data_IF_245193563176
#
_entry.id   IF_245193563176
#
_cell.length_a   1.000
_cell.length_b   1.000
_cell.length_c   1.000
_cell.angle_alpha   90.00
_cell.angle_beta   90.00
_cell.angle_gamma   90.00
#
_symmetry.space_group_name_H-M   'P 1'
#
loop_
_entity.id
_entity.type
_entity.pdbx_description
1 polymer ?
#
# COMPACT_ATOMS: atom_id res chain seq x y z
N UNK A 1 -20.47 -12.58 -33.23
CA UNK A 1 -19.55 -12.49 -31.88
C UNK A 1 -19.43 -13.95 -31.40
N UNK A 2 -17.82 -13.73 -30.93
CA UNK A 2 -17.22 -14.67 -30.02
C UNK A 2 -15.87 -13.91 -29.60
N UNK A 3 -15.48 -12.98 -29.91
CA UNK A 3 -14.23 -12.92 -29.95
C UNK A 3 -13.97 -12.22 -28.55
N UNK A 4 -14.78 -11.64 -27.86
CA UNK A 4 -15.03 -11.01 -26.39
C UNK A 4 -14.60 -11.80 -25.37
N UNK A 5 -15.91 -12.99 -25.33
CA UNK A 5 -15.77 -14.42 -24.45
C UNK A 5 -14.58 -15.47 -24.44
N UNK A 6 -13.69 -15.36 -25.92
CA UNK A 6 -12.66 -16.25 -25.74
C UNK A 6 -11.23 -15.48 -25.37
N UNK A 7 -11.43 -14.48 -25.39
CA UNK A 7 -10.12 -12.99 -24.32
C UNK A 7 -10.48 -12.78 -23.33
N UNK A 8 -11.47 -12.98 -22.38
CA UNK A 8 -12.25 -12.90 -21.44
C UNK A 8 -11.53 -14.17 -20.29
N UNK A 9 -11.52 -15.32 -21.34
CA UNK A 9 -11.64 -16.52 -20.68
C UNK A 9 -10.02 -17.05 -20.35
N UNK A 10 -9.43 -16.53 -21.53
CA UNK A 10 -7.68 -16.91 -21.52
C UNK A 10 -6.42 -15.97 -20.49
N UNK A 11 -7.15 -14.57 -20.07
CA UNK A 11 -6.93 -13.75 -18.99
C UNK A 11 -6.57 -14.56 -17.72
N UNK A 12 -7.34 -14.96 -17.15
CA UNK A 12 -6.90 -15.54 -15.98
C UNK A 12 -5.73 -16.31 -16.36
N UNK A 13 -5.65 -17.43 -17.31
CA UNK A 13 -4.50 -18.50 -17.30
C UNK A 13 -3.23 -17.48 -17.62
N UNK A 14 -3.44 -16.38 -18.02
CA UNK A 14 -1.97 -15.41 -18.01
C UNK A 14 -1.22 -15.21 -17.16
N UNK A 15 -2.47 -14.68 -16.16
CA UNK A 15 -2.27 -13.84 -14.97
C UNK A 15 -1.48 -15.47 -13.62
N UNK A 16 -1.55 -16.61 -13.96
CA UNK A 16 -1.52 -18.23 -13.34
C UNK A 16 -0.07 -18.26 -14.07
N UNK A 17 0.37 -18.27 -15.62
CA UNK A 17 1.06 -18.46 -15.92
C UNK A 17 2.77 -17.11 -15.46
N UNK A 18 2.26 -15.88 -14.97
CA UNK A 18 3.46 -15.21 -15.47
C UNK A 18 4.51 -14.89 -14.53
N UNK A 19 5.78 -14.46 -14.95
CA UNK A 19 7.01 -15.44 -14.16
C UNK A 19 7.15 -13.73 -13.23
N UNK A 20 7.98 -13.64 -12.15
CA UNK A 20 8.53 -12.45 -11.43
C UNK A 20 9.23 -11.61 -12.04
N UNK A 21 10.20 -12.27 -12.64
CA UNK A 21 10.39 -11.29 -13.83
C UNK A 21 10.21 -10.79 -15.42
N UNK A 22 8.84 -10.96 -14.91
CA UNK A 22 8.07 -10.49 -16.43
C UNK A 22 7.26 -9.41 -16.29
N UNK A 23 7.00 -8.57 -17.44
CA UNK A 23 6.33 -7.19 -17.55
C UNK A 23 4.79 -7.70 -18.09
N UNK A 24 3.98 -7.21 -16.94
CA UNK A 24 2.12 -7.05 -17.37
C UNK A 24 1.77 -6.43 -18.14
N UNK A 25 1.41 -6.16 -19.35
CA UNK A 25 0.47 -4.95 -19.82
C UNK A 25 -1.21 -5.10 -19.68
N UNK A 26 -1.66 -3.72 -19.22
CA UNK A 26 -2.45 -3.63 -18.37
C UNK A 26 -3.43 -2.92 -19.69
N UNK A 27 -4.75 -2.87 -19.50
CA UNK A 27 -5.34 -1.99 -20.17
C UNK A 27 -4.92 -0.28 -20.33
N UNK A 28 -5.64 0.21 -20.88
CA UNK A 28 -5.05 2.00 -21.11
C UNK A 28 -3.93 2.47 -21.10
N UNK A 29 -2.98 1.49 -21.99
CA UNK A 29 -1.14 2.32 -21.70
C UNK A 29 -0.94 1.99 -20.87
N UNK A 30 -1.16 1.11 -19.95
CA UNK A 30 -0.41 0.49 -17.95
C UNK A 30 0.30 -0.66 -18.25
N UNK A 31 1.19 -0.31 -17.76
CA UNK A 31 2.41 -1.69 -17.50
C UNK A 31 2.81 -1.99 -16.26
N UNK A 32 2.65 -3.41 -16.00
CA UNK A 32 3.18 -3.49 -14.83
C UNK A 32 4.87 -3.92 -14.61
N UNK A 33 5.62 -3.37 -14.70
CA UNK A 33 7.17 -3.57 -14.15
C UNK A 33 7.65 -4.35 -13.20
N UNK A 34 8.65 -5.69 -13.83
CA UNK A 34 9.01 -5.87 -12.12
C UNK A 34 10.01 -5.14 -11.77
N UNK A 35 10.12 -5.17 -10.54
CA UNK A 35 10.98 -4.13 -9.24
C UNK A 35 11.35 -5.29 -7.52
N UNK A 36 12.61 -5.04 -7.95
CA UNK A 36 12.78 -5.66 -6.52
C UNK A 36 12.94 -4.06 -5.83
N UNK A 37 12.14 -3.80 -4.65
CA UNK A 37 12.26 -2.52 -3.78
C UNK A 37 12.50 -2.81 -2.72
N UNK A 38 13.86 -1.86 -2.13
CA UNK A 38 14.36 -2.27 -0.63
C UNK A 38 14.18 -0.63 0.02
N UNK A 39 13.89 -0.70 0.83
CA UNK A 39 13.69 0.83 2.30
C UNK A 39 14.84 0.66 3.23
N UNK A 40 15.54 1.57 3.21
CA UNK A 40 17.11 1.60 3.68
C UNK A 40 17.08 2.73 5.05
N UNK A 41 17.27 2.08 5.85
CA UNK A 41 17.30 3.06 7.16
C UNK A 41 19.03 2.98 7.86
N UNK A 42 19.34 4.72 7.59
CA UNK A 42 20.76 4.72 8.07
C UNK A 42 20.97 4.87 9.35
N UNK A 43 21.02 4.53 10.36
CA UNK A 43 22.07 4.74 11.15
C UNK A 43 23.37 4.63 11.77
N UNK A 44 24.10 5.57 12.90
CA UNK A 44 25.41 5.85 13.23
C UNK A 44 25.72 4.74 14.06
N UNK A 45 26.93 4.32 13.17
CA UNK A 45 27.25 3.05 14.28
C UNK A 45 28.38 3.67 15.72
N UNK A 46 28.88 5.14 15.71
CA UNK A 46 29.20 5.82 16.61
C UNK A 46 28.18 6.42 17.12
N UNK A 47 27.95 6.97 18.43
CA UNK A 47 27.11 7.89 18.77
C UNK A 47 27.98 9.30 19.42
N UNK A 48 28.77 9.41 17.79
CA UNK A 48 29.04 10.52 17.50
C UNK A 48 27.90 11.86 17.53
N UNK A 49 28.17 12.84 17.73
CA UNK A 49 27.61 13.97 17.53
C UNK A 49 27.86 14.39 16.08
N UNK A 50 26.83 14.25 15.21
CA UNK A 50 27.17 14.55 13.39
C UNK A 50 27.34 15.99 13.32
N UNK A 51 28.65 16.88 13.36
CA UNK A 51 28.39 17.98 13.43
C UNK A 51 27.94 18.49 11.82
N UNK A 52 28.61 17.85 11.34
CA UNK A 52 28.65 17.65 9.54
C UNK A 52 27.03 16.96 8.83
N UNK A 53 26.68 17.82 8.03
CA UNK A 53 25.40 17.17 7.09
C UNK A 53 26.20 15.97 6.32
N UNK A 54 25.13 14.60 6.94
CA UNK A 54 25.74 13.43 5.65
C UNK A 54 25.75 14.28 4.24
N UNK A 55 26.48 13.70 3.24
CA UNK A 55 26.11 13.83 1.72
C UNK A 55 25.81 12.80 1.26
N UNK A 56 24.60 13.11 0.62
CA UNK A 56 23.56 12.38 0.42
C UNK A 56 24.08 11.99 -0.61
N UNK A 57 24.98 12.29 -1.64
CA UNK A 57 25.55 12.32 -3.40
C UNK A 57 26.41 10.79 -2.62
N UNK A 58 27.99 11.42 -1.62
CA UNK A 58 28.48 10.55 -1.62
C UNK A 58 28.39 9.38 -0.90
N UNK A 59 26.84 9.16 0.04
CA UNK A 59 26.62 8.35 0.34
C UNK A 59 25.65 7.58 -0.64
N UNK A 60 25.34 7.96 -1.50
CA UNK A 60 24.32 7.15 -3.20
C UNK A 60 25.71 6.20 -3.31
N UNK A 61 26.54 6.83 -3.85
CA UNK A 61 28.04 6.03 -4.65
C UNK A 61 28.38 5.02 -3.92
N UNK A 62 28.55 5.57 -2.48
CA UNK A 62 29.23 4.17 -1.96
C UNK A 62 28.17 2.88 -1.81
N UNK A 63 27.12 3.04 -1.88
CA UNK A 63 25.85 2.06 -1.46
C UNK A 63 26.06 1.28 -3.37
N UNK A 64 26.19 2.77 -4.29
CA UNK A 64 25.88 1.80 -5.83
C UNK A 64 27.47 1.02 -6.39
N UNK A 65 28.82 1.32 -5.30
CA UNK A 65 29.48 0.45 -5.55
C UNK A 65 29.94 -0.59 -4.75
N UNK A 66 29.29 -0.68 -3.52
CA UNK A 66 29.01 -2.05 -2.71
C UNK A 66 28.42 -3.16 -3.93
N UNK A 67 26.75 -2.33 -3.68
CA UNK A 67 25.97 -3.08 -4.87
C UNK A 67 26.68 -3.66 -6.56
N UNK A 68 28.00 -2.45 -6.83
CA UNK A 68 27.95 -3.14 -7.86
C UNK A 68 29.07 -4.14 -7.68
N UNK A 69 30.14 -4.37 -6.75
CA UNK A 69 30.74 -4.83 -6.56
C UNK A 69 30.44 -6.31 -6.04
N UNK A 70 29.35 -6.63 -4.98
CA UNK A 70 29.69 -7.53 -4.58
C UNK A 70 27.83 -8.37 -5.69
N UNK A 71 27.16 -7.52 -6.40
CA UNK A 71 26.32 -8.61 -6.79
C UNK A 71 26.43 -8.34 -8.49
N UNK A 72 27.41 -7.79 -8.97
CA UNK A 72 27.64 -7.40 -10.50
C UNK A 72 26.37 -6.58 -10.87
N UNK A 73 25.39 -6.23 -10.25
CA UNK A 73 23.92 -5.40 -10.77
C UNK A 73 24.59 -4.02 -10.97
N UNK A 74 24.38 -3.61 -12.28
CA UNK A 74 24.80 -1.83 -12.19
C UNK A 74 22.70 -1.00 -11.95
N UNK A 75 23.00 -0.78 -11.08
CA UNK A 75 21.54 0.15 -10.51
C UNK A 75 22.52 1.62 -10.76
N UNK A 76 21.63 2.22 -12.22
CA UNK A 76 21.59 4.11 -12.07
C UNK A 76 21.42 4.38 -10.79
N UNK A 77 21.84 5.69 -10.85
CA UNK A 77 21.74 6.73 -9.52
C UNK A 77 20.63 7.50 -9.15
N UNK A 78 19.54 7.05 -10.00
CA UNK A 78 18.04 7.57 -10.16
C UNK A 78 17.07 6.53 -9.43
N UNK A 79 17.87 5.47 -9.78
CA UNK A 79 17.16 4.27 -8.75
C UNK A 79 17.47 4.13 -7.67
N UNK A 80 18.40 4.64 -6.63
CA UNK A 80 18.75 4.84 -5.59
C UNK A 80 18.27 6.38 -5.00
N UNK A 81 17.21 6.31 -3.89
CA UNK A 81 16.83 7.56 -3.36
C UNK A 81 17.25 7.70 -1.69
N UNK A 82 18.07 8.83 -1.42
CA UNK A 82 18.61 8.85 -0.02
C UNK A 82 18.17 9.95 0.61
N UNK A 83 17.27 10.12 1.63
CA UNK A 83 17.52 11.55 2.13
C UNK A 83 17.46 11.59 3.54
N UNK A 84 18.28 12.60 3.75
CA UNK A 84 18.48 12.99 4.85
C UNK A 84 16.96 13.09 5.87
N UNK A 85 16.90 12.89 7.04
CA UNK A 85 15.79 12.97 7.77
C UNK A 85 16.27 14.40 8.67
N UNK A 86 14.68 15.29 8.92
CA UNK A 86 14.92 16.87 9.09
C UNK A 86 14.70 16.39 10.96
N UNK A 87 15.25 17.62 11.94
CA UNK A 87 14.99 17.79 12.87
C UNK A 87 16.41 16.94 13.58
N UNK A 88 17.29 17.74 13.72
CA UNK A 88 18.65 17.68 14.63
C UNK A 88 18.86 17.93 15.62
N UNK A 89 17.52 18.38 16.53
CA UNK A 89 17.14 19.24 17.50
C UNK A 89 16.77 18.58 18.67
N UNK A 90 15.90 17.54 18.39
CA UNK A 90 14.85 16.33 19.29
C UNK A 90 15.41 15.13 18.88
N UNK A 91 16.43 14.82 18.28
CA UNK A 91 17.13 13.14 18.60
C UNK A 91 17.77 13.06 19.43
N UNK A 92 17.55 11.30 19.52
CA UNK A 92 18.53 10.51 20.55
C UNK A 92 20.02 10.47 19.56
N UNK A 93 21.09 9.84 19.91
CA UNK A 93 22.37 9.95 19.71
C UNK A 93 22.39 8.49 18.63
N UNK A 94 21.43 7.67 18.84
CA UNK A 94 20.94 6.74 18.14
C UNK A 94 19.98 6.57 16.80
N UNK A 95 19.33 7.90 16.86
CA UNK A 95 18.26 7.85 15.78
C UNK A 95 18.75 7.44 14.47
N UNK A 96 17.95 7.32 13.40
CA UNK A 96 18.27 6.94 11.86
C UNK A 96 18.29 8.34 11.99
N UNK A 97 19.48 8.69 10.56
CA UNK A 97 19.75 9.72 10.25
C UNK A 97 19.53 9.85 8.54
N UNK A 98 19.41 9.18 7.96
CA UNK A 98 18.63 8.80 6.18
C UNK A 98 18.06 7.82 6.06
N UNK A 99 16.82 7.81 5.26
CA UNK A 99 16.18 6.99 5.07
C UNK A 99 15.99 7.18 3.51
N UNK A 100 16.05 5.88 2.62
CA UNK A 100 16.30 5.65 1.16
C UNK A 100 15.34 4.66 0.66
N UNK A 101 15.53 4.50 -0.18
CA UNK A 101 14.77 3.49 -1.71
C UNK A 101 15.60 2.73 -2.63
N UNK A 102 15.77 1.98 -2.48
CA UNK A 102 16.66 1.27 -3.76
C UNK A 102 15.56 0.14 -4.51
N UNK A 103 15.79 0.72 -5.55
CA UNK A 103 15.30 -0.23 -6.62
C UNK A 103 15.88 -0.68 -7.73
N UNK A 104 15.91 -2.04 -7.98
CA UNK A 104 16.45 -2.80 -9.12
C UNK A 104 15.23 -3.36 -10.17
N UNK A 105 15.65 -2.87 -11.22
CA UNK A 105 14.58 -3.22 -12.20
C UNK A 105 15.04 -4.41 -13.36
N UNK A 106 16.28 -4.09 -13.95
CA UNK A 106 17.06 -5.57 -14.30
C UNK A 106 17.26 -7.00 -13.56
N UNK A 107 16.03 -7.94 -13.94
CA UNK A 107 15.79 -9.01 -13.36
C UNK A 107 16.02 -9.93 -14.05
N UNK A 108 17.13 -9.65 -15.29
CA UNK A 108 16.95 -10.48 -16.29
C UNK A 108 18.14 -11.56 -16.14
N UNK A 109 18.83 -11.46 -15.48
CA UNK A 109 20.15 -11.88 -14.72
C UNK A 109 19.40 -13.56 -14.23
N UNK A 110 18.33 -13.31 -13.56
CA UNK A 110 18.31 -14.02 -12.80
C UNK A 110 17.56 -15.37 -13.79
N UNK A 111 16.88 -14.83 -15.03
CA UNK A 111 16.45 -15.75 -16.33
C UNK A 111 17.91 -16.38 -16.82
N UNK A 112 18.99 -15.86 -16.72
CA UNK A 112 20.34 -16.83 -17.52
C UNK A 112 20.54 -17.56 -16.25
N UNK A 113 20.29 -18.96 -17.17
CA UNK A 113 20.20 -20.49 -16.53
C UNK A 113 19.23 -21.22 -16.29
N UNK A 114 18.28 -20.51 -16.82
CA UNK A 114 16.94 -20.88 -16.85
C UNK A 114 16.79 -22.15 -18.06
N UNK A 115 16.86 -23.56 -18.37
CA UNK A 115 16.47 -23.76 -19.45
C UNK A 115 14.66 -23.55 -19.77
N UNK A 116 14.41 -23.48 -20.85
CA UNK A 116 13.02 -23.72 -21.53
C UNK A 116 12.21 -24.11 -20.79
N UNK A 117 11.57 -24.76 -20.08
CA UNK A 117 11.19 -25.56 -19.70
C UNK A 117 10.59 -25.98 -17.66
N UNK A 118 11.12 -24.74 -17.16
CA UNK A 118 10.85 -24.44 -15.93
C UNK A 118 9.33 -24.48 -15.17
N UNK A 119 9.14 -25.25 -14.03
CA UNK A 119 7.92 -24.85 -13.32
C UNK A 119 8.38 -23.36 -12.60
N UNK A 120 6.76 -22.40 -12.89
CA UNK A 120 6.89 -21.50 -12.35
C UNK A 120 6.95 -21.31 -10.80
N UNK A 121 7.27 -22.12 -10.23
CA UNK A 121 7.06 -22.09 -8.56
C UNK A 121 9.00 -22.08 -8.38
N UNK A 122 9.73 -22.72 -9.41
CA UNK A 122 11.32 -23.29 -8.65
C UNK A 122 11.57 -21.33 -9.36
N UNK A 123 11.02 -20.78 -10.63
CA UNK A 123 11.45 -19.46 -10.66
C UNK A 123 11.25 -18.64 -9.84
N UNK A 124 9.78 -18.54 -8.74
CA UNK A 124 9.48 -17.70 -7.47
C UNK A 124 10.64 -17.97 -6.16
N UNK A 125 10.94 -19.50 -6.54
CA UNK A 125 11.51 -19.85 -5.03
C UNK A 125 12.54 -19.24 -5.74
N UNK A 126 13.68 -19.32 -6.42
CA UNK A 126 14.80 -18.57 -6.91
C UNK A 126 15.18 -17.26 -6.69
N UNK A 127 13.66 -16.05 -7.35
CA UNK A 127 13.70 -14.99 -7.03
C UNK A 127 13.55 -14.81 -5.77
N UNK A 128 13.19 -15.59 -4.62
CA UNK A 128 12.46 -15.22 -3.23
C UNK A 128 13.98 -15.40 -2.48
N UNK A 129 14.87 -16.49 -2.67
CA UNK A 129 15.98 -16.80 -2.28
C UNK A 129 16.91 -15.84 -2.66
N UNK A 130 17.51 -14.96 -4.04
CA UNK A 130 18.24 -14.28 -4.25
C UNK A 130 17.46 -12.73 -3.39
N UNK A 131 16.78 -12.66 -3.54
CA UNK A 131 15.74 -11.14 -2.48
C UNK A 131 16.34 -10.97 -1.35
N UNK A 132 16.15 -12.49 -0.66
CA UNK A 132 16.67 -12.56 0.24
C UNK A 132 17.84 -12.95 1.06
N UNK A 133 18.86 -13.23 0.09
CA UNK A 133 20.10 -13.20 0.16
C UNK A 133 20.90 -11.41 -0.07
N UNK A 134 20.04 -10.59 -0.83
CA UNK A 134 20.66 -9.54 -1.08
C UNK A 134 20.24 -8.94 0.06
N UNK A 135 19.55 -9.02 1.42
CA UNK A 135 18.83 -8.01 1.87
C UNK A 135 19.98 -8.71 3.00
N UNK A 136 19.70 -9.76 3.47
CA UNK A 136 20.88 -10.40 4.31
C UNK A 136 22.42 -9.97 4.47
N UNK A 137 22.81 -9.71 3.31
CA UNK A 137 24.11 -9.42 3.51
C UNK A 137 24.23 -7.69 3.20
N UNK A 138 22.79 -7.02 2.80
CA UNK A 138 23.44 -5.50 2.64
C UNK A 138 22.86 -4.75 3.97
N UNK A 139 21.76 -5.80 4.80
CA UNK A 139 21.68 -5.93 6.19
C UNK A 139 22.76 -5.83 7.14
N UNK A 140 22.60 -4.38 8.13
CA UNK A 140 24.26 -4.55 9.15
C UNK A 140 25.28 -4.22 8.47
N UNK A 141 25.52 -3.81 7.20
CA UNK A 141 26.81 -3.34 5.99
C UNK A 141 27.03 -1.92 6.92
N UNK A 142 28.21 -1.64 7.42
CA UNK A 142 29.12 -0.55 8.14
C UNK A 142 29.52 0.38 6.50
N UNK A 143 29.12 1.15 6.89
CA UNK A 143 29.77 2.49 5.75
C UNK A 143 30.86 3.37 6.44
N UNK A 144 31.74 3.74 5.95
CA UNK A 144 32.74 4.66 6.02
C UNK A 144 32.62 5.51 5.49
N UNK A 145 32.03 7.11 5.78
CA UNK A 145 32.07 8.17 5.08
C UNK A 145 33.01 9.45 6.02
N UNK A 146 33.71 9.58 5.48
CA UNK A 146 35.24 10.70 6.05
C UNK A 146 35.17 10.55 7.61
N UNK A 147 35.70 9.24 8.44
CA UNK A 147 35.82 8.86 9.25
C UNK A 147 34.48 8.52 9.93
N UNK A 148 33.37 8.82 9.72
CA UNK A 148 32.55 8.14 10.60
C UNK A 148 31.76 7.24 9.53
N UNK A 149 30.98 6.04 10.82
CA UNK A 149 30.78 4.94 10.69
C UNK A 149 29.11 5.00 10.51
N UNK A 150 28.76 4.67 9.66
CA UNK A 150 26.94 4.31 9.34
C UNK A 150 26.58 2.94 8.84
N UNK A 151 25.63 2.29 9.97
CA UNK A 151 24.82 1.04 9.87
C UNK A 151 24.34 0.87 9.15
N UNK A 152 23.92 0.23 7.94
CA UNK A 152 22.66 0.19 7.22
C UNK A 152 21.84 -0.44 7.94
N UNK A 153 20.30 -0.52 7.73
CA UNK A 153 19.26 -1.53 7.40
C UNK A 153 18.72 -1.95 6.45
N UNK A 154 18.24 -3.07 6.36
CA UNK A 154 17.62 -2.89 4.90
C UNK A 154 16.18 -3.80 5.07
N UNK A 155 15.13 -3.42 4.41
CA UNK A 155 13.64 -4.41 4.49
C UNK A 155 13.55 -4.25 3.70
N UNK A 156 12.37 -5.07 2.66
CA UNK A 156 11.36 -5.28 2.17
C UNK A 156 10.60 -4.29 2.52
N UNK A 157 9.78 -4.21 1.91
CA UNK A 157 8.21 -3.34 1.98
C UNK A 157 7.68 -4.44 1.88
N UNK A 158 6.44 -4.06 3.17
CA UNK A 158 5.58 -5.05 3.08
C UNK A 158 4.00 -5.54 2.39
N UNK A 159 3.99 -4.31 1.25
CA UNK A 159 3.79 -3.80 -0.11
C UNK A 159 4.17 -5.10 -1.05
N UNK A 160 5.18 -5.52 -1.08
CA UNK A 160 6.32 -6.41 -2.13
C UNK A 160 6.57 -7.85 -1.64
N UNK A 161 6.07 -8.23 0.03
CA UNK A 161 6.12 -9.21 0.53
C UNK A 161 4.76 -9.97 0.62
N UNK A 162 4.18 -10.73 -0.67
CA UNK A 162 3.24 -11.64 -1.05
C UNK A 162 2.96 -12.73 -0.20
N UNK A 163 3.90 -13.39 0.23
CA UNK A 163 3.63 -14.71 1.01
C UNK A 163 3.37 -14.20 2.67
N UNK A 164 4.79 -12.96 2.90
CA UNK A 164 4.21 -12.09 4.76
C UNK A 164 2.55 -11.78 4.55
N UNK A 165 2.25 -11.23 3.58
CA UNK A 165 0.64 -10.53 3.11
C UNK A 165 -0.53 -11.83 3.06
N UNK A 166 0.21 -13.35 2.65
CA UNK A 166 -0.72 -14.18 2.35
C UNK A 166 -0.96 -14.86 3.86
N UNK A 167 -0.13 -15.18 4.22
CA UNK A 167 0.02 -15.63 5.64
C UNK A 167 -0.84 -14.94 6.92
N UNK A 168 -0.70 -13.39 6.59
CA UNK A 168 -1.13 -12.70 7.12
C UNK A 168 -2.77 -12.27 7.45
N UNK A 169 -3.26 -12.64 5.93
CA UNK A 169 -4.74 -12.72 5.96
C UNK A 169 -5.40 -14.30 6.42
N UNK A 170 -4.48 -15.31 6.30
CA UNK A 170 -5.07 -16.61 6.68
C UNK A 170 -4.88 -16.85 8.28
N UNK A 171 -4.29 -15.87 8.86
CA UNK A 171 -3.78 -15.96 10.06
C UNK A 171 -5.46 -14.79 10.89
N UNK A 172 -5.46 -14.12 9.65
CA UNK A 172 -6.28 -12.76 10.76
C UNK A 172 -7.84 -13.45 10.55
N UNK A 173 -8.41 -14.51 9.48
CA UNK A 173 -9.35 -15.20 9.03
C UNK A 173 -9.41 -16.33 10.07
N UNK A 174 -7.96 -17.05 10.22
CA UNK A 174 -8.13 -18.28 11.18
C UNK A 174 -8.72 -17.88 12.32
N UNK A 175 -8.17 -16.91 13.04
CA UNK A 175 -8.29 -16.26 14.92
C UNK A 175 -9.75 -15.53 15.11
N UNK A 176 -10.22 -14.41 13.72
CA UNK A 176 -11.22 -13.34 13.88
C UNK A 176 -12.47 -15.03 13.82
N UNK A 177 -12.54 -15.67 13.30
CA UNK A 177 -13.37 -16.72 13.77
C UNK A 177 -13.83 -17.21 15.01
N UNK A 178 -13.52 -16.78 16.09
CA UNK A 178 -13.67 -17.55 17.54
C UNK A 178 -14.88 -16.87 18.20
N UNK A 179 -15.43 -15.54 17.46
CA UNK A 179 -17.05 -15.43 18.27
C UNK A 179 -17.32 -15.23 16.94
N UNK A 180 -18.78 -15.61 16.89
CA UNK A 180 -20.22 -15.87 15.97
C UNK A 180 -20.02 -15.36 15.06
N UNK A 181 -20.36 -16.84 14.50
CA UNK A 181 -20.76 -16.87 12.76
C UNK A 181 -20.30 -16.29 11.62
N UNK A 182 -18.98 -15.48 11.64
CA UNK A 182 -18.58 -15.12 10.45
C UNK A 182 -17.88 -16.48 9.84
N UNK A 183 -19.08 -16.71 8.13
CA UNK A 183 -18.62 -17.80 7.65
C UNK A 183 -16.75 -17.92 7.31
N UNK A 184 -16.28 -18.87 6.91
CA UNK A 184 -15.03 -18.89 5.99
C UNK A 184 -15.21 -17.78 5.28
N UNK A 185 -14.49 -16.95 5.29
CA UNK A 185 -14.57 -15.69 4.63
C UNK A 185 -13.45 -15.57 3.87
N UNK A 186 -13.17 -15.26 3.13
CA UNK A 186 -12.10 -15.42 2.54
C UNK A 186 -11.89 -13.61 2.10
N UNK A 187 -10.57 -13.56 1.98
CA UNK A 187 -10.14 -11.63 1.52
C UNK A 187 -10.65 -11.56 0.17
N UNK A 188 -11.35 -10.65 -0.61
CA UNK A 188 -11.81 -10.23 -1.80
C UNK A 188 -11.53 -9.38 -2.49
N UNK A 189 -10.89 -8.09 -0.98
CA UNK A 189 -10.71 -6.54 -1.62
C UNK A 189 -9.27 -6.13 -1.67
N UNK A 190 -8.87 -5.92 -2.61
CA UNK A 190 -7.54 -5.03 -2.82
C UNK A 190 -7.34 -3.12 -2.31
N UNK A 191 -6.63 -2.79 -1.92
CA UNK A 191 -6.54 -1.69 -1.59
C UNK A 191 -4.99 -0.79 -1.93
N UNK A 192 -4.59 -0.63 -3.18
CA UNK A 192 -3.86 -0.13 -3.97
C UNK A 192 -3.89 2.01 -3.31
N UNK A 193 -2.88 2.35 -3.22
CA UNK A 193 -2.28 3.52 -2.86
C UNK A 193 -1.44 3.87 -3.59
N UNK A 194 -1.49 5.93 -3.71
CA UNK A 194 -0.18 5.98 -4.02
C UNK A 194 0.42 6.13 -6.13
N UNK A 195 -1.02 5.72 -6.31
CA UNK A 195 -1.35 5.93 -7.42
C UNK A 195 -1.45 7.07 -8.34
N UNK A 196 -0.50 7.57 -9.95
CA UNK A 196 -0.89 9.08 -10.12
C UNK A 196 -3.21 9.05 -10.37
N UNK A 197 -3.66 9.94 -9.92
CA UNK A 197 -4.70 10.25 -10.36
C UNK A 197 -4.85 10.31 -11.66
N UNK A 198 -4.15 11.16 -12.85
CA UNK A 198 -4.06 11.32 -13.82
C UNK A 198 -3.78 10.03 -14.61
N UNK A 199 -3.29 9.08 -14.68
CA UNK A 199 -2.94 7.71 -15.16
C UNK A 199 -4.19 6.86 -14.77
N UNK A 200 -5.44 7.51 -14.04
CA UNK A 200 -6.96 6.80 -13.83
C UNK A 200 -7.87 7.86 -14.60
N UNK A 201 -7.74 8.30 -14.86
CA UNK A 201 -8.63 9.51 -15.40
C UNK A 201 -8.67 9.59 -16.82
N UNK A 202 -10.35 10.37 -17.08
CA UNK A 202 -10.37 10.40 -19.01
C UNK A 202 -9.28 11.39 -19.32
N UNK A 203 -8.96 10.91 -20.06
CA UNK A 203 -7.87 11.60 -21.15
C UNK A 203 -8.64 12.97 -21.77
N UNK A 204 -8.16 13.89 -21.29
CA UNK A 204 -9.05 15.64 -21.70
C UNK A 204 -10.01 16.00 -21.35
N UNK A 205 -10.61 15.40 -20.36
CA UNK A 205 -12.01 15.57 -19.35
C UNK A 205 -11.28 16.05 -18.03
N UNK A 206 -10.55 14.91 -17.37
CA UNK A 206 -10.37 15.37 -16.15
C UNK A 206 -9.04 15.30 -15.31
N UNK A 207 -8.82 15.62 -14.72
CA UNK A 207 -7.61 15.48 -13.53
C UNK A 207 -7.86 14.50 -11.96
N UNK A 208 -9.35 14.53 -11.96
CA UNK A 208 -9.64 13.26 -11.01
C UNK A 208 -9.72 12.05 -11.90
N UNK A 209 -9.13 10.92 -10.98
CA UNK A 209 -9.64 9.50 -11.12
C UNK A 209 -11.16 8.78 -11.46
N UNK A 210 -11.19 8.79 -12.78
CA UNK A 210 -12.40 8.05 -13.27
C UNK A 210 -12.67 6.60 -12.81
N UNK A 211 -14.03 6.40 -12.19
CA UNK A 211 -14.28 5.08 -12.00
C UNK A 211 -14.21 3.79 -13.60
N UNK A 212 -14.44 4.72 -14.23
CA UNK A 212 -14.82 3.99 -15.70
C UNK A 212 -13.10 3.75 -16.24
N UNK A 213 -12.48 4.12 -16.25
CA UNK A 213 -10.97 3.54 -16.30
C UNK A 213 -10.83 3.06 -15.74
N UNK A 214 -10.84 3.43 -14.31
CA UNK A 214 -10.04 2.17 -13.21
C UNK A 214 -10.81 1.14 -13.44
N UNK A 215 -12.16 0.65 -13.58
CA UNK A 215 -12.99 -0.56 -13.42
C UNK A 215 -12.54 -0.99 -14.60
N UNK A 216 -12.09 -0.85 -16.28
CA UNK A 216 -11.60 -1.35 -17.54
C UNK A 216 -10.31 -1.59 -16.89
N UNK A 217 -9.29 -0.96 -16.19
CA UNK A 217 -7.74 -1.03 -15.79
C UNK A 217 -8.44 -2.67 -15.23
N UNK A 218 -8.73 -2.25 -13.86
CA UNK A 218 -8.75 -3.35 -13.22
C UNK A 218 -9.76 -5.02 -13.35
N UNK A 219 -10.43 -4.53 -14.44
CA UNK A 219 -11.38 -5.82 -14.99
C UNK A 219 -10.28 -6.94 -15.74
N UNK A 220 -8.96 -6.80 -16.32
CA UNK A 220 -8.03 -6.89 -16.76
C UNK A 220 -7.43 -8.36 -15.73
N UNK A 221 -7.87 -8.01 -14.64
CA UNK A 221 -7.42 -9.21 -13.30
C UNK A 221 -8.52 -9.97 -12.87
N UNK A 222 -9.70 -9.44 -13.55
CA UNK A 222 -10.55 -10.71 -13.28
C UNK A 222 -12.33 -9.88 -12.88
N UNK A 223 -13.55 -10.57 -12.47
CA UNK A 223 -14.05 -10.14 -12.18
C UNK A 223 -14.35 -9.00 -10.86
N UNK A 224 -14.72 -7.54 -11.45
CA UNK A 224 -15.15 -6.47 -10.48
C UNK A 224 -16.42 -7.10 -9.54
N UNK A 225 -16.20 -6.82 -8.53
CA UNK A 225 -18.25 -6.85 -7.73
C UNK A 225 -18.23 -5.00 -7.31
N UNK A 226 -17.12 -4.40 -6.68
CA UNK A 226 -17.41 -3.18 -6.56
C UNK A 226 -16.07 -2.58 -6.30
N UNK A 227 -16.18 -1.29 -6.76
CA UNK A 227 -14.91 -0.59 -7.40
C UNK A 227 -15.38 0.82 -6.15
N UNK A 228 -14.03 1.12 -5.91
CA UNK A 228 -14.06 2.81 -4.81
C UNK A 228 -12.99 3.32 -5.66
N UNK A 229 -12.68 4.57 -6.11
CA UNK A 229 -11.99 5.28 -6.25
C UNK A 229 -11.85 7.23 -5.24
N UNK A 230 -10.92 7.25 -4.46
CA UNK A 230 -10.72 8.30 -4.18
C UNK A 230 -9.36 9.16 -4.18
N UNK A 231 -9.15 10.11 -3.79
CA UNK A 231 -8.37 11.09 -3.91
C UNK A 231 -7.19 10.38 -2.35
N UNK A 232 -5.76 10.30 -2.29
CA UNK A 232 -5.19 9.76 -1.50
C UNK A 232 -4.77 10.72 -0.24
N UNK A 233 -5.57 11.13 0.92
CA UNK A 233 -5.10 12.57 1.31
C UNK A 233 -4.55 11.69 2.94
N UNK A 234 -4.02 10.40 3.09
CA UNK A 234 -3.21 9.69 3.94
C UNK A 234 -2.11 8.94 3.44
N UNK A 235 -1.61 9.33 2.47
CA UNK A 235 -0.13 8.65 2.09
C UNK A 235 0.83 9.74 2.97
N UNK A 236 0.47 11.07 3.12
CA UNK A 236 1.33 11.93 3.77
C UNK A 236 1.88 11.66 5.24
N UNK A 237 0.50 10.84 6.16
CA UNK A 237 0.77 11.23 7.21
C UNK A 237 1.56 10.17 8.06
N UNK A 238 1.98 8.78 7.79
CA UNK A 238 2.15 7.67 8.46
C UNK A 238 3.96 7.45 7.89
N UNK A 239 5.01 8.62 7.09
CA UNK A 239 6.09 8.39 7.03
C UNK A 239 6.39 9.67 7.23
N UNK A 240 7.45 9.24 8.36
CA UNK A 240 8.14 10.00 9.19
C UNK A 240 8.78 11.71 8.44
N UNK A 241 8.60 13.25 8.84
CA UNK A 241 8.61 14.07 8.57
C UNK A 241 9.70 14.06 7.22
N UNK A 242 9.84 13.73 5.93
CA UNK A 242 11.17 13.74 5.21
C UNK A 242 10.64 13.34 3.63
N UNK A 243 9.66 12.42 3.89
CA UNK A 243 9.44 11.78 2.16
C UNK A 243 8.60 13.37 2.02
N UNK A 244 8.86 14.03 0.66
CA UNK A 244 8.49 15.17 0.36
C UNK A 244 6.94 15.49 0.29
N UNK A 245 6.09 16.47 0.97
CA UNK A 245 5.10 16.83 1.45
C UNK A 245 4.02 16.20 -0.13
N UNK A 246 3.29 15.21 -0.22
CA UNK A 246 2.70 14.69 -1.36
C UNK A 246 1.53 15.29 -1.28
N UNK A 247 1.89 16.25 -2.59
CA UNK A 247 0.37 16.95 -2.74
C UNK A 247 -0.65 16.41 -2.73
N UNK A 248 -1.49 16.90 -1.95
CA UNK A 248 -2.83 16.12 -2.06
C UNK A 248 -3.51 16.23 -3.55
N UNK A 249 -4.06 15.46 -4.03
CA UNK A 249 -5.46 15.24 -5.35
C UNK A 249 -4.45 15.07 -6.39
N UNK A 250 -2.91 14.84 -5.93
CA UNK A 250 -2.41 13.78 -6.97
C UNK A 250 -2.54 12.65 -7.24
N UNK A 251 -2.08 12.17 -6.05
CA UNK A 251 -2.75 10.21 -6.00
C UNK A 251 -3.73 9.78 -5.60
N UNK A 252 -4.13 8.93 -5.87
CA UNK A 252 -5.52 8.07 -5.58
C UNK A 252 -5.19 7.60 -5.11
N UNK A 253 -6.19 6.98 -3.92
CA UNK A 253 -6.83 5.55 -3.63
C UNK A 253 -7.46 4.63 -4.18
N UNK A 254 -6.85 3.62 -4.79
CA UNK A 254 -8.32 2.68 -5.45
C UNK A 254 -8.13 1.23 -4.09
N UNK A 255 -9.76 0.86 -4.28
CA UNK A 255 -10.43 0.00 -3.28
C UNK A 255 -10.96 -1.04 -4.35
N UNK A 256 -10.52 -1.88 -4.40
CA UNK A 256 -11.15 -2.99 -5.76
C UNK A 256 -11.80 -4.87 -5.08
N UNK A 257 -12.99 -4.71 -5.14
CA UNK A 257 -13.63 -6.02 -4.88
C UNK A 257 -13.59 -6.67 -5.39
N UNK A 258 -12.84 -8.39 -5.56
CA UNK A 258 -13.44 -9.35 -6.96
C UNK A 258 -14.66 -10.19 -6.38
N UNK A 259 -15.38 -10.43 -7.23
CA UNK A 259 -16.37 -11.28 -7.42
C UNK A 259 -16.11 -13.06 -6.91
N UNK A 260 -14.33 -13.29 -7.24
CA UNK A 260 -13.60 -14.40 -6.88
C UNK A 260 -12.51 -14.68 -5.89
N UNK A 261 -12.56 -15.20 -5.21
CA UNK A 261 -10.91 -14.87 -4.51
C UNK A 261 -9.71 -15.10 -5.47
N UNK A 262 -10.12 -15.88 -6.11
CA UNK A 262 -8.50 -16.30 -6.85
C UNK A 262 -8.07 -15.35 -7.69
N UNK A 263 -9.16 -14.42 -8.33
CA UNK A 263 -8.74 -13.07 -9.29
C UNK A 263 -8.62 -12.31 -8.08
N UNK A 264 -8.68 -11.48 -6.97
CA UNK A 264 -7.68 -11.14 -5.59
C UNK A 264 -6.23 -11.45 -5.50
N UNK A 265 -6.66 -13.09 -5.13
CA UNK A 265 -5.20 -13.66 -4.95
C UNK A 265 -3.96 -13.44 -6.14
N UNK A 266 -4.63 -13.58 -7.21
CA UNK A 266 -3.56 -13.79 -8.44
C UNK A 266 -3.60 -12.12 -8.70
N UNK A 267 -4.37 -11.31 -9.05
CA UNK A 267 -4.70 -9.99 -8.99
C UNK A 267 -3.37 -9.38 -7.62
N UNK A 268 -3.04 -9.61 -6.52
CA UNK A 268 -2.38 -9.65 -5.53
C UNK A 268 -1.13 -9.71 -5.55
N UNK A 269 -0.82 -10.95 -5.96
CA UNK A 269 0.32 -11.68 -6.47
C UNK A 269 1.17 -11.06 -7.52
N UNK A 270 0.44 -10.44 -8.47
CA UNK A 270 0.90 -9.93 -9.70
C UNK A 270 1.18 -8.20 -9.51
N UNK A 271 0.70 -7.26 -8.43
CA UNK A 271 0.55 -6.46 -8.00
C UNK A 271 2.08 -5.78 -7.18
N UNK A 272 2.00 -7.24 -6.46
CA UNK A 272 3.06 -6.92 -5.39
C UNK A 272 4.64 -7.37 -6.19
N UNK A 273 5.61 -6.52 -5.47
CA UNK A 273 6.99 -6.42 -6.62
C UNK A 273 7.18 -5.82 -7.80
N UNK A 274 5.98 -5.38 -8.29
CA UNK A 274 6.05 -4.49 -9.79
C UNK A 274 5.82 -2.76 -9.43
N UNK A 275 5.61 -2.54 -10.65
CA UNK A 275 5.39 -1.07 -10.57
C UNK A 275 4.84 -0.57 -11.88
N UNK A 276 4.12 0.59 -11.79
CA UNK A 276 3.51 0.76 -13.45
C UNK A 276 3.93 1.52 -13.69
N UNK A 277 4.15 1.25 -15.50
CA UNK A 277 4.53 2.54 -16.45
C UNK A 277 3.42 2.11 -17.33
N UNK A 278 3.63 4.31 -17.77
CA UNK A 278 2.49 4.42 -18.81
C UNK A 278 3.99 4.14 -19.88
N UNK A 279 2.99 3.67 -21.49
CA UNK A 279 3.36 3.39 -22.47
C UNK A 279 3.74 4.80 -23.37
N UNK A 280 4.70 5.02 -23.59
CA UNK A 280 5.32 6.38 -24.20
C UNK A 280 6.25 7.27 -22.96
N UNK A 281 6.03 6.59 -22.04
CA UNK A 281 6.46 7.23 -21.02
C UNK A 281 7.78 6.14 -20.06
N UNK A 282 9.17 6.93 -19.82
CA UNK A 282 10.25 6.71 -18.75
C UNK A 282 9.76 5.97 -17.12
N UNK A 283 8.32 7.29 -16.95
CA UNK A 283 7.93 7.60 -15.60
C UNK A 283 7.86 5.73 -14.82
N UNK A 284 8.43 5.55 -14.04
CA UNK A 284 7.87 4.39 -13.21
C UNK A 284 7.43 4.63 -12.01
N UNK A 285 5.70 4.71 -11.70
CA UNK A 285 5.74 5.17 -10.15
C UNK A 285 5.17 3.65 -9.25
N UNK A 286 5.92 3.94 -7.92
CA UNK A 286 5.22 3.08 -7.55
C UNK A 286 4.32 3.11 -6.60
N UNK A 287 3.30 2.43 -5.72
CA UNK A 287 2.18 1.90 -4.97
C UNK A 287 2.53 1.03 -3.71
N UNK A 288 1.60 1.35 -3.17
CA UNK A 288 1.46 0.56 -1.89
C UNK A 288 0.43 -0.62 -1.52
N UNK A 289 0.77 -1.82 -1.77
CA UNK A 289 -0.47 -2.94 -2.09
C UNK A 289 -0.94 -3.70 -1.05
N UNK A 290 -2.19 -3.42 -0.62
CA UNK A 290 -2.65 -4.27 0.68
C UNK A 290 -3.83 -4.73 0.46
N UNK A 291 -4.13 -5.57 1.89
CA UNK A 291 -5.78 -6.22 1.42
C UNK A 291 -6.52 -5.23 2.79
N UNK A 292 -7.63 -5.28 2.56
CA UNK A 292 -9.07 -4.55 3.48
C UNK A 292 -9.00 -5.68 4.58
N UNK A 293 -8.86 -5.28 5.98
CA UNK A 293 -9.07 -5.98 7.29
C UNK A 293 -10.19 -5.29 7.93
N UNK A 294 -10.67 -4.55 7.61
CA UNK A 294 -11.81 -3.62 7.96
C UNK A 294 -13.25 -3.66 7.47
N UNK A 295 -13.52 -4.51 6.62
CA UNK A 295 -14.52 -4.43 5.23
C UNK A 295 -14.97 -3.14 5.05
N UNK A 296 -14.10 -2.28 4.04
CA UNK A 296 -14.86 -1.53 3.71
C UNK A 296 -15.69 -1.10 2.94
N UNK A 297 -16.56 -1.77 1.88
CA UNK A 297 -17.57 -2.00 1.45
C UNK A 297 -18.36 -2.80 2.26
N UNK A 298 -18.41 -3.30 3.35
CA UNK A 298 -19.21 -3.74 4.33
C UNK A 298 -20.05 -2.72 5.32
N UNK A 299 -18.78 -1.90 5.73
CA UNK A 299 -19.27 -0.70 6.43
C UNK A 299 -19.93 0.16 6.21
N UNK A 300 -19.33 0.95 4.66
CA UNK A 300 -20.00 2.04 4.21
C UNK A 300 -21.63 1.57 3.80
N UNK A 301 -21.69 0.37 3.64
CA UNK A 301 -23.20 0.12 3.34
C UNK A 301 -23.91 -0.01 4.65
N UNK A 302 -23.05 0.34 6.12
CA UNK A 302 -23.76 -0.03 7.24
C UNK A 302 -24.17 1.44 7.55
N UNK A 303 -22.96 2.03 6.81
CA UNK A 303 -22.91 3.67 7.31
C UNK A 303 -23.63 4.63 6.91
N UNK A 304 -24.16 4.07 5.46
CA UNK A 304 -24.93 5.03 4.15
C UNK A 304 -26.51 3.82 4.86
N UNK A 305 -27.01 3.12 5.93
CA UNK A 305 -27.97 2.53 6.50
C UNK A 305 -28.20 3.58 7.69
N UNK A 306 -26.94 3.59 8.66
CA UNK A 306 -27.30 4.18 9.58
C UNK A 306 -27.59 5.84 9.49
N UNK A 307 -27.00 6.01 8.84
CA UNK A 307 -27.14 7.72 8.00
C UNK A 307 -28.82 8.31 7.66
N UNK A 308 -29.03 7.10 6.78
CA UNK A 308 -30.40 7.13 6.86
C UNK A 308 -31.64 6.99 7.61
N UNK A 309 -31.46 5.99 8.36
CA UNK A 309 -32.09 5.77 9.75
C UNK A 309 -32.09 7.20 10.45
N UNK A 310 -30.58 7.50 10.94
CA UNK A 310 -30.75 8.70 11.41
C UNK A 310 -31.73 10.16 10.95
N UNK A 311 -32.18 10.10 9.62
CA UNK A 311 -32.31 10.83 8.51
C UNK A 311 -34.27 10.54 8.69
N UNK A 312 -34.27 9.36 8.71
CA UNK A 312 -35.88 9.07 9.11
C UNK A 312 -36.38 8.97 10.58
N UNK A 313 -35.32 8.62 12.25
CA UNK A 313 -35.99 9.28 12.87
C UNK A 313 -35.96 11.05 13.27
N UNK A 314 -35.11 11.37 12.63
CA UNK A 314 -35.59 13.19 12.76
C UNK A 314 -36.72 13.82 11.98
N UNK A 315 -36.87 12.96 10.83
CA UNK A 315 -38.40 13.00 10.60
C UNK A 315 -39.72 12.85 11.13
N UNK A 316 -39.46 11.92 11.85
CA UNK A 316 -40.53 11.46 13.25
C UNK A 316 -41.02 11.88 14.52
N UNK A 317 -40.17 12.87 14.76
CA UNK A 317 -40.13 13.82 15.58
C UNK A 317 -40.72 14.92 16.04
N UNK A 318 -41.39 14.84 14.97
CA UNK A 318 -42.19 16.91 14.94
C UNK A 318 -43.52 16.68 14.98
N UNK A 319 -44.01 15.95 15.68
CA UNK A 319 -45.93 16.77 16.06
C UNK A 319 -46.20 14.83 16.89
N UNK A 320 -46.26 15.04 17.91
CA UNK A 320 -47.23 14.63 19.22
C UNK A 320 -48.70 15.66 19.06
N UNK A 321 -49.79 15.39 19.20
CA UNK A 321 -51.27 16.58 19.76
C UNK A 321 -50.79 16.70 21.02
N UNK A 322 -51.13 17.95 21.30
CA UNK A 322 -51.37 18.29 22.74
C UNK A 322 -52.64 17.84 23.21
N UNK A 323 -52.67 16.98 24.40
CA UNK A 323 -54.10 17.04 25.17
C UNK A 323 -54.11 17.50 26.24
N UNK A 324 -54.08 18.60 27.13
CA UNK A 324 -54.29 18.81 28.58
C UNK A 324 -56.06 18.40 28.90
N UNK A 325 -56.41 18.18 30.03
CA UNK A 325 -56.32 18.22 31.27
C UNK A 325 -57.59 17.50 32.51
N UNK A 326 -56.79 17.55 33.34
CA UNK A 326 -57.90 16.97 34.41
C UNK A 326 -57.54 15.88 35.33
N UNK A 327 -57.04 15.24 36.26
CA UNK A 327 -56.81 16.58 37.74
C UNK A 327 -56.81 16.14 38.83
N UNK A 328 -56.42 15.80 40.06
CA UNK A 328 -56.86 15.74 41.37
C UNK A 328 -55.54 15.56 42.34
N UNK A 329 -55.13 17.12 42.95
CA UNK A 329 -55.20 16.99 44.64
C UNK A 329 -54.75 16.23 45.46
N UNK A 330 -53.58 16.54 46.07
CA UNK A 330 -53.07 16.74 46.90
C UNK A 330 -52.04 17.25 47.60
N UNK A 331 -51.76 18.32 48.03
CA UNK A 331 -50.66 19.19 48.78
C UNK A 331 -51.43 19.86 50.25
N UNK A 332 -51.08 19.57 51.65
CA UNK A 332 -49.77 20.54 51.99
C UNK A 332 -48.88 19.48 52.70
N UNK A 333 -47.67 19.92 52.95
CA UNK A 333 -47.15 20.71 54.02
C UNK A 333 -45.84 20.53 54.23
N UNK A 334 -45.09 21.78 54.24
CA UNK A 334 -44.23 22.37 55.02
C UNK A 334 -42.83 22.05 55.22
N UNK A 335 -41.73 23.00 54.52
CA UNK A 335 -40.81 23.61 55.33
C UNK A 335 -39.63 24.34 53.97
N UNK A 336 -39.33 25.36 53.40
CA UNK A 336 -38.13 25.68 53.17
C UNK A 336 -36.88 25.89 54.52
N UNK A 337 -35.00 26.02 53.94
CA UNK A 337 -34.63 25.99 52.81
C UNK A 337 -32.94 25.79 53.41
N UNK A 338 -32.08 25.64 52.29
CA UNK A 338 -31.14 26.22 52.35
C UNK A 338 -29.63 25.89 53.03
N UNK A 339 -28.84 25.31 52.61
CA UNK A 339 -27.09 26.27 52.59
C UNK A 339 -26.04 24.87 51.51
N UNK A 340 -25.73 26.63 51.08
CA UNK A 340 -24.41 25.66 50.06
C UNK A 340 -22.65 26.43 51.68
N UNK A 341 -21.60 25.86 51.08
CA UNK A 341 -20.27 25.94 51.57
C UNK A 341 -19.46 24.41 51.86
N UNK A 342 -18.69 24.04 51.91
CA UNK A 342 -17.26 24.70 50.99
C UNK A 342 -16.35 23.88 50.23
#
# INVERSE_FOLDING_TARGET
MNNQDEQQQQQPLKLKQLGPTESFEIDSGLTLVPRVKLNLTIYPSTPLTLTNPIDEWKMKRALLDFVHSHYSISVPEEDLTVKRLKDLKKRKREDAVAAGTLHVWDLRFLEKGLEKNYDLNEMEEKFLEWRKGLVEKLDGIELNLEGVRFRLHVIVPISDDFLGMKKAWEEFYAFQNRGYSRGRREPDTIVLRGVPSRWFAEPRVSSKPSMLVTHTIFSTFGKIRNLNVAEDDDLGKETNEGSGDLVAGLYCKIVVQFEKHRDFHDALRVLCSRSLQKQGSRLKVDYEVSWDKDGFFWNSRNQTLEKNNKVSADHNRSEAPRRQAYGSRHSPDNVRPRRFKE
#
